data_IF_943653415919
#
_entry.id   IF_943653415919
#
_cell.length_a   1.000
_cell.length_b   1.000
_cell.length_c   1.000
_cell.angle_alpha   90.00
_cell.angle_beta   90.00
_cell.angle_gamma   90.00
#
_symmetry.space_group_name_H-M   'P 1'
#
loop_
_entity.id
_entity.type
_entity.pdbx_description
1 polymer ?
#
# COMPACT_ATOMS: atom_id res chain seq x y z
N UNK A 1 9.26 22.75 12.98
CA UNK A 1 10.05 22.34 13.15
C UNK A 1 10.14 20.57 13.68
N UNK A 2 9.01 20.28 14.42
CA UNK A 2 8.99 18.82 14.12
C UNK A 2 8.28 18.23 13.23
N UNK A 3 7.14 18.78 12.32
CA UNK A 3 7.04 18.06 11.24
C UNK A 3 8.55 16.90 9.96
N UNK A 4 9.71 18.09 9.91
CA UNK A 4 10.68 17.69 9.30
C UNK A 4 11.59 16.92 10.09
N UNK A 5 11.53 16.90 11.37
CA UNK A 5 12.32 15.56 12.53
C UNK A 5 11.28 14.37 12.35
N UNK A 6 9.93 13.91 12.54
CA UNK A 6 8.83 13.19 11.83
C UNK A 6 9.74 12.72 10.72
N UNK A 7 9.40 13.40 9.45
CA UNK A 7 9.66 13.23 7.99
C UNK A 7 10.97 12.47 8.27
N UNK A 8 12.41 13.41 8.98
CA UNK A 8 13.48 12.33 8.72
C UNK A 8 13.68 11.10 9.34
N UNK A 9 13.09 11.24 10.82
CA UNK A 9 13.24 9.69 11.09
C UNK A 9 12.14 8.89 10.70
N UNK A 10 11.37 9.58 10.07
CA UNK A 10 10.50 7.75 8.88
C UNK A 10 11.60 7.71 7.88
N UNK A 11 11.59 8.67 7.26
CA UNK A 11 13.30 8.07 6.44
C UNK A 11 14.55 7.73 6.99
N UNK A 12 14.80 8.05 7.64
CA UNK A 12 16.05 7.25 9.17
C UNK A 12 15.42 5.87 9.16
N UNK A 13 14.28 5.55 9.85
CA UNK A 13 14.36 4.37 10.49
C UNK A 13 13.64 3.32 9.32
N UNK A 14 13.46 4.14 7.61
CA UNK A 14 13.36 2.75 6.62
C UNK A 14 14.98 2.67 5.83
N UNK A 15 15.90 3.48 6.08
CA UNK A 15 17.33 3.08 6.00
C UNK A 15 17.55 1.58 6.60
N UNK A 16 17.54 0.44 6.28
CA UNK A 16 17.07 -1.11 6.24
C UNK A 16 18.18 -1.28 7.64
N UNK A 17 18.20 -2.35 8.67
CA UNK A 17 18.70 -3.66 9.06
C UNK A 17 18.56 -4.38 7.42
N UNK A 18 19.67 -5.11 6.81
CA UNK A 18 20.12 -6.36 6.76
C UNK A 18 19.60 -7.49 6.97
N UNK A 19 18.52 -8.37 6.47
CA UNK A 19 18.22 -9.92 6.80
C UNK A 19 19.03 -10.49 5.87
N UNK A 20 19.32 -11.86 5.19
CA UNK A 20 20.02 -12.61 4.75
C UNK A 20 18.39 -13.71 4.22
N UNK A 21 18.18 -14.02 3.08
CA UNK A 21 17.52 -14.42 1.98
C UNK A 21 16.69 -15.71 2.46
N UNK A 22 15.58 -15.55 2.12
CA UNK A 22 14.45 -16.20 1.74
C UNK A 22 14.64 -16.51 -0.17
N UNK A 23 14.71 -18.18 -0.52
CA UNK A 23 14.28 -18.07 -2.04
C UNK A 23 13.27 -17.43 -2.59
N UNK A 24 13.17 -17.22 -3.78
CA UNK A 24 12.10 -16.60 -4.69
C UNK A 24 12.05 -15.37 -4.56
N UNK A 25 11.96 -14.20 -4.29
CA UNK A 25 12.35 -12.65 -4.81
C UNK A 25 13.33 -12.35 -5.50
N UNK A 26 12.97 -11.23 -6.62
CA UNK A 26 13.34 -10.73 -7.56
C UNK A 26 14.55 -9.94 -7.00
N UNK A 27 15.74 -9.93 -7.49
CA UNK A 27 16.93 -9.18 -7.62
C UNK A 27 16.91 -7.37 -7.69
N UNK A 28 16.47 -6.91 -7.70
CA UNK A 28 16.04 -5.61 -7.91
C UNK A 28 15.64 -4.88 -6.38
N UNK A 29 14.67 -5.78 -5.64
CA UNK A 29 13.93 -5.30 -4.39
C UNK A 29 15.49 -4.89 -3.57
N UNK A 30 16.41 -5.45 -4.25
CA UNK A 30 17.89 -5.53 -3.42
C UNK A 30 18.95 -4.26 -3.62
N UNK A 31 18.47 -3.45 -3.99
CA UNK A 31 19.46 -2.15 -4.55
C UNK A 31 19.61 -0.86 -3.09
N UNK A 32 20.13 -1.49 -2.65
CA UNK A 32 21.42 -1.00 -1.95
C UNK A 32 22.47 -1.57 -0.73
N UNK A 33 22.98 -2.24 -1.06
CA UNK A 33 24.59 -2.42 -0.47
C UNK A 33 25.66 -3.08 -1.02
N UNK A 34 26.24 -3.12 -2.20
CA UNK A 34 27.95 -3.36 -2.18
C UNK A 34 28.47 -4.37 -2.31
N UNK A 35 27.84 -6.12 -2.33
CA UNK A 35 28.46 -7.12 -2.64
C UNK A 35 27.79 -7.87 -4.04
N UNK A 36 28.90 -8.32 -5.02
CA UNK A 36 28.36 -9.37 -5.68
C UNK A 36 27.67 -10.36 -5.23
N UNK A 37 26.57 -11.00 -4.94
CA UNK A 37 26.17 -12.13 -4.46
C UNK A 37 26.40 -13.26 -5.59
N UNK A 38 27.47 -13.94 -4.92
CA UNK A 38 28.16 -15.54 -5.83
C UNK A 38 26.50 -16.27 -5.95
N UNK A 39 25.90 -16.30 -6.97
CA UNK A 39 24.80 -17.00 -7.40
C UNK A 39 25.36 -18.43 -7.35
N UNK A 40 25.95 -19.17 -6.25
CA UNK A 40 25.52 -20.88 -6.43
C UNK A 40 24.75 -21.74 -5.65
N UNK A 41 23.36 -21.49 -7.05
CA UNK A 41 22.30 -22.24 -7.18
C UNK A 41 22.22 -22.34 -8.65
N UNK A 42 22.15 -23.54 -9.41
CA UNK A 42 21.75 -23.66 -11.04
C UNK A 42 20.60 -23.34 -11.38
N UNK A 43 21.00 -22.38 -12.02
CA UNK A 43 19.92 -21.89 -13.21
C UNK A 43 20.26 -20.67 -13.75
N UNK A 44 21.03 -20.28 -14.70
CA UNK A 44 21.32 -18.80 -15.20
C UNK A 44 19.99 -17.84 -15.24
N UNK A 45 19.72 -17.08 -14.37
CA UNK A 45 19.04 -16.46 -14.68
C UNK A 45 19.25 -15.27 -15.08
N UNK A 46 19.34 -14.72 -16.31
CA UNK A 46 19.56 -13.65 -17.00
C UNK A 46 18.91 -12.46 -15.69
N UNK A 47 19.46 -11.30 -15.57
CA UNK A 47 18.74 -10.22 -15.41
C UNK A 47 17.61 -9.70 -16.28
N UNK A 48 17.60 -10.00 -17.35
CA UNK A 48 16.23 -10.59 -18.37
C UNK A 48 15.31 -10.71 -18.49
N UNK A 49 15.50 -12.33 -17.30
CA UNK A 49 14.56 -13.43 -17.36
C UNK A 49 13.47 -12.96 -16.01
N UNK A 50 13.71 -11.96 -15.30
CA UNK A 50 12.71 -11.47 -14.77
C UNK A 50 11.67 -10.38 -15.25
N UNK A 51 10.66 -11.25 -16.45
CA UNK A 51 9.33 -10.38 -17.03
C UNK A 51 8.85 -9.16 -16.30
N UNK A 52 8.30 -8.65 -16.52
CA UNK A 52 8.08 -7.32 -16.36
C UNK A 52 5.90 -7.84 -15.69
N UNK A 53 5.91 -8.84 -15.75
CA UNK A 53 4.52 -9.62 -15.38
C UNK A 53 4.87 -10.17 -13.56
N UNK A 54 6.22 -10.29 -13.23
CA UNK A 54 6.12 -10.41 -12.01
C UNK A 54 5.99 -9.49 -10.89
N UNK A 55 6.27 -8.26 -11.40
CA UNK A 55 6.32 -6.66 -10.74
C UNK A 55 4.71 -6.44 -10.43
N UNK A 56 4.03 -6.61 -11.89
CA UNK A 56 2.99 -6.29 -12.23
C UNK A 56 1.93 -7.64 -11.46
N UNK A 57 1.93 -8.44 -11.74
CA UNK A 57 1.27 -9.95 -11.00
C UNK A 57 1.48 -9.43 -9.11
N UNK A 58 2.34 -9.19 -8.59
CA UNK A 58 2.56 -8.60 -7.33
C UNK A 58 2.08 -7.25 -6.76
N UNK A 59 1.71 -6.35 -8.05
CA UNK A 59 0.60 -5.21 -7.64
C UNK A 59 -0.60 -5.87 -7.96
N UNK A 60 -0.85 -6.34 -8.57
CA UNK A 60 -2.20 -6.89 -8.72
C UNK A 60 -3.02 -7.61 -7.60
N UNK A 61 -2.29 -8.72 -7.56
CA UNK A 61 -1.88 -9.47 -6.27
C UNK A 61 -2.71 -8.57 -4.85
N UNK A 62 -1.46 -7.87 -4.53
CA UNK A 62 -1.82 -6.59 -3.50
C UNK A 62 -2.99 -5.61 -3.65
N UNK A 63 -3.27 -5.42 -4.44
CA UNK A 63 -4.80 -5.01 -5.52
C UNK A 63 -5.92 -5.68 -4.93
N UNK A 64 -5.81 -7.14 -5.28
CA UNK A 64 -7.03 -8.31 -4.89
C UNK A 64 -7.60 -7.75 -3.68
N UNK A 65 -6.23 -7.74 -2.67
CA UNK A 65 -6.51 -8.21 -1.25
C UNK A 65 -6.88 -7.28 -0.65
N UNK A 66 -6.14 -5.99 -0.95
CA UNK A 66 -6.84 -4.35 -0.14
C UNK A 66 -7.70 -3.93 -0.79
N UNK A 67 -8.18 -3.64 -2.13
CA UNK A 67 -9.29 -3.09 -2.99
C UNK A 67 -10.52 -4.14 -2.33
N UNK A 68 -10.81 -4.95 -2.72
CA UNK A 68 -11.40 -5.95 -2.37
C UNK A 68 -12.24 -5.34 -0.96
N UNK A 69 -11.23 -5.59 -0.15
CA UNK A 69 -12.19 -5.05 1.36
C UNK A 69 -12.22 -4.04 1.64
N UNK A 70 -11.72 -2.89 1.23
CA UNK A 70 -12.15 -1.28 0.56
C UNK A 70 -12.97 -1.34 0.26
N UNK A 71 -13.87 -1.77 -0.90
CA UNK A 71 -14.62 -1.49 -1.67
C UNK A 71 -16.42 -2.24 -0.50
N UNK A 72 -15.76 -3.64 -0.03
CA UNK A 72 -17.08 -3.71 0.36
C UNK A 72 -17.44 -2.86 2.14
N UNK A 73 -16.26 -2.25 2.28
CA UNK A 73 -16.55 -1.30 3.02
C UNK A 73 -17.32 -0.02 2.86
N UNK A 74 -16.41 0.56 1.75
CA UNK A 74 -17.09 1.09 0.84
C UNK A 74 -18.88 1.48 0.81
N UNK A 75 -19.04 0.15 0.35
CA UNK A 75 -20.58 -0.26 -0.05
C UNK A 75 -21.46 -0.30 1.10
N UNK A 76 -20.53 -0.82 2.08
CA UNK A 76 -21.56 -0.79 3.79
C UNK A 76 -21.76 0.84 3.98
N UNK A 77 -20.94 1.51 4.24
CA UNK A 77 -20.70 3.21 4.29
C UNK A 77 -21.74 3.86 3.53
N UNK A 78 -22.10 3.68 2.39
CA UNK A 78 -22.79 3.90 1.17
C UNK A 78 -24.39 3.47 1.65
N UNK A 79 -24.51 2.67 1.74
CA UNK A 79 -25.70 2.03 2.44
C UNK A 79 -26.69 2.89 3.81
N UNK A 80 -25.27 2.75 4.63
CA UNK A 80 -26.02 2.95 5.91
C UNK A 80 -26.04 5.18 5.86
N UNK A 81 -25.29 5.24 4.72
CA UNK A 81 -24.98 7.16 4.58
C UNK A 81 -26.63 7.42 4.44
N UNK A 82 -26.88 8.35 5.08
CA UNK A 82 -28.26 8.95 5.50
C UNK A 82 -27.81 10.24 4.60
N UNK A 83 -28.46 10.97 3.83
CA UNK A 83 -28.47 12.10 2.82
C UNK A 83 -28.61 13.37 3.78
N UNK A 84 -29.55 13.69 5.26
CA UNK A 84 -29.72 14.65 6.24
C UNK A 84 -28.88 14.78 6.90
N UNK A 85 -27.75 13.82 7.04
CA UNK A 85 -26.87 14.11 7.95
C UNK A 85 -24.83 13.97 7.11
N UNK A 86 -25.25 14.11 6.09
CA UNK A 86 -23.77 15.02 5.42
C UNK A 86 -22.75 13.62 5.11
N UNK A 87 -23.33 12.29 5.40
CA UNK A 87 -22.96 11.12 5.68
C UNK A 87 -22.38 10.87 4.30
N UNK A 88 -23.09 11.08 3.35
CA UNK A 88 -22.98 10.87 1.39
C UNK A 88 -21.43 11.36 1.18
N UNK A 89 -20.83 12.69 1.88
CA UNK A 89 -20.04 13.60 1.58
C UNK A 89 -18.94 13.49 1.70
N UNK A 90 -19.24 12.25 3.00
CA UNK A 90 -17.62 11.45 3.71
C UNK A 90 -17.23 9.82 2.61
N UNK A 91 -18.43 9.13 2.21
CA UNK A 91 -18.31 8.36 1.94
C UNK A 91 -17.40 8.80 0.59
N UNK A 92 -17.75 9.55 -0.15
CA UNK A 92 -17.24 10.44 -1.42
C UNK A 92 -15.70 10.80 -1.36
N UNK A 93 -15.53 11.21 -0.29
CA UNK A 93 -14.30 11.63 0.33
C UNK A 93 -13.10 10.78 0.88
N UNK A 94 -14.00 9.66 1.23
CA UNK A 94 -12.83 8.45 1.36
C UNK A 94 -12.73 7.60 0.12
N UNK A 95 -13.92 7.59 -0.62
CA UNK A 95 -13.54 6.67 -2.35
C UNK A 95 -12.23 7.38 -2.90
N UNK A 96 -12.52 9.18 -2.86
CA UNK A 96 -11.55 9.62 -3.72
C UNK A 96 -9.93 9.50 -3.41
N UNK A 97 -9.87 9.71 -1.47
CA UNK A 97 -8.66 10.02 -1.48
C UNK A 97 -7.87 8.51 -1.33
N UNK A 98 -8.76 6.93 -1.18
CA UNK A 98 -8.15 5.65 -1.49
C UNK A 98 -7.88 5.39 -2.91
N UNK A 99 -8.71 5.82 -4.07
CA UNK A 99 -8.41 5.77 -5.24
C UNK A 99 -6.72 6.42 -5.62
N UNK A 100 -7.25 7.56 -4.81
CA UNK A 100 -5.30 8.49 -5.21
C UNK A 100 -4.25 8.37 -4.71
N UNK A 101 -4.53 7.32 -3.68
CA UNK A 101 -3.26 6.60 -2.87
C UNK A 101 -3.27 5.30 -3.57
N UNK A 102 -4.12 4.84 -4.32
CA UNK A 102 -3.85 3.12 -4.83
C UNK A 102 -3.05 3.63 -6.18
N UNK A 103 -3.34 4.84 -6.94
CA UNK A 103 -3.02 5.34 -8.15
C UNK A 103 -1.64 5.54 -7.92
N UNK A 104 -1.26 6.30 -6.75
CA UNK A 104 0.00 6.45 -6.84
C UNK A 104 0.88 5.30 -6.37
N UNK A 105 0.22 4.33 -5.91
CA UNK A 105 0.85 3.32 -5.04
C UNK A 105 1.26 2.45 -6.38
N UNK A 106 0.54 2.03 -6.93
CA UNK A 106 0.90 1.37 -8.77
C UNK A 106 2.03 2.25 -9.16
N UNK A 107 1.70 3.39 -9.67
CA UNK A 107 3.45 4.11 -10.05
C UNK A 107 4.32 4.51 -9.26
N UNK A 108 4.37 3.99 -8.08
CA UNK A 108 5.66 3.93 -7.55
C UNK A 108 6.04 2.61 -7.14
N UNK A 109 5.00 1.74 -7.45
CA UNK A 109 5.52 0.22 -7.75
C UNK A 109 6.53 -0.37 -9.21
N UNK A 110 5.48 0.02 -9.42
CA UNK A 110 5.95 0.25 -10.98
C UNK A 110 7.51 0.94 -11.67
N UNK A 111 7.62 2.07 -10.99
CA UNK A 111 8.62 3.10 -10.80
C UNK A 111 9.67 2.68 -10.06
N UNK A 112 9.93 1.31 -9.28
CA UNK A 112 10.68 0.35 -8.17
C UNK A 112 11.02 0.88 -6.62
N UNK A 113 10.38 2.88 -6.63
CA UNK A 113 10.76 3.81 -5.50
C UNK A 113 10.93 3.09 -4.73
N UNK A 114 11.54 3.25 -3.94
CA UNK A 114 11.66 2.76 -2.20
C UNK A 114 12.01 4.07 -1.64
N UNK A 115 11.37 4.98 -0.37
CA UNK A 115 10.38 4.34 -0.01
C UNK A 115 9.10 4.61 -0.30
N UNK A 116 9.11 5.33 -1.36
CA UNK A 116 7.81 5.80 -1.76
C UNK A 116 6.45 4.70 -1.61
N UNK A 117 6.46 3.54 -2.07
CA UNK A 117 5.16 2.66 -2.45
C UNK A 117 5.34 2.02 -0.98
N UNK A 118 5.34 1.90 0.16
CA UNK A 118 5.35 1.96 1.64
C UNK A 118 4.93 2.88 2.46
N UNK A 119 4.74 4.24 1.84
CA UNK A 119 4.14 5.22 2.49
C UNK A 119 2.80 5.36 1.56
N UNK A 120 2.91 5.22 0.33
CA UNK A 120 1.23 5.10 -0.64
C UNK A 120 0.50 3.52 -0.19
N UNK A 121 1.01 2.93 0.48
CA UNK A 121 0.28 2.03 0.76
C UNK A 121 0.14 2.16 2.07
N UNK A 122 0.60 2.31 3.23
CA UNK A 122 0.33 3.21 4.36
C UNK A 122 -0.75 3.93 4.45
N UNK A 123 -0.49 4.79 3.66
CA UNK A 123 -1.85 5.97 3.69
C UNK A 123 -3.15 5.62 3.00
N UNK A 124 -2.96 4.40 2.52
CA UNK A 124 -4.26 3.67 1.82
C UNK A 124 -4.66 2.77 2.90
N UNK A 125 -4.37 2.05 4.08
CA UNK A 125 -4.64 1.28 4.81
C UNK A 125 -5.11 2.45 5.80
N UNK A 126 -4.60 3.26 6.29
CA UNK A 126 -4.62 4.33 7.49
C UNK A 126 -6.62 5.05 6.84
N UNK A 127 -7.13 5.60 5.58
CA UNK A 127 -7.68 5.70 4.94
C UNK A 127 -8.85 4.52 5.07
N UNK A 128 -8.62 3.07 4.79
CA UNK A 128 -9.38 1.98 5.25
C UNK A 128 -10.14 1.98 6.41
N UNK A 129 -8.88 2.15 7.58
CA UNK A 129 -9.00 2.14 9.08
C UNK A 129 -10.21 3.16 9.49
N UNK A 130 -9.96 4.33 8.74
CA UNK A 130 -10.77 5.48 8.93
C UNK A 130 -12.34 5.16 8.50
N UNK A 131 -12.09 4.47 7.35
CA UNK A 131 -13.56 4.47 6.83
C UNK A 131 -13.93 3.44 7.54
N UNK A 132 -13.85 2.31 8.28
CA UNK A 132 -13.93 1.41 9.06
C UNK A 132 -14.73 1.69 10.77
N UNK A 133 -13.80 2.60 11.06
CA UNK A 133 -14.64 3.35 12.02
C UNK A 133 -15.51 4.27 11.87
N UNK A 134 -15.21 4.92 11.00
CA UNK A 134 -16.58 5.66 10.69
C UNK A 134 -17.79 5.14 10.37
N UNK A 135 -17.96 4.32 9.77
CA UNK A 135 -18.98 3.11 9.51
C UNK A 135 -19.36 2.63 11.16
N UNK A 136 -18.72 2.25 11.89
CA UNK A 136 -18.58 1.27 13.33
C UNK A 136 -19.92 2.73 14.13
N UNK A 137 -19.02 3.66 14.05
CA UNK A 137 -19.63 5.09 15.00
C UNK A 137 -21.22 5.40 14.31
N UNK A 138 -21.09 5.45 12.48
CA UNK A 138 -22.30 5.57 11.94
C UNK A 138 -23.65 4.20 12.83
N UNK A 139 -23.11 3.51 12.54
CA UNK A 139 -24.25 2.29 13.37
C UNK A 139 -24.41 2.42 14.33
N UNK A 140 -23.64 2.87 15.65
CA UNK A 140 -23.89 2.53 16.68
C UNK A 140 -24.98 3.92 17.13
N UNK A 141 -24.82 5.38 16.14
CA UNK A 141 -25.75 5.86 16.63
C UNK A 141 -26.95 5.85 15.80
N UNK A 142 -27.11 5.27 14.96
CA UNK A 142 -28.02 4.31 14.32
C UNK A 142 -29.28 3.67 15.84
N UNK A 143 -28.48 3.12 16.25
CA UNK A 143 -29.12 1.92 16.71
C UNK A 143 -29.30 2.78 17.96
N UNK A 144 -28.98 3.21 18.18
CA UNK A 144 -29.97 4.22 19.85
C UNK A 144 -30.90 5.68 19.32
#
# INVERSE_FOLDING_TARGET
MVLRRIVLLVVAGIAGRGKPLPPGRVPEDYRSRGKPVETTTTAASNPADFPPNVRVNRTIGNDTENDTYFLILLLATAVFSDSANGNVIRTIVYATIYLFARICFAITYIMGLQPWRSLCFGLGLACTLACSLDLVITMSRRSN
#
